data_IF_972838886910
#
_entry.id   IF_972838886910
#
_cell.length_a   1.000
_cell.length_b   1.000
_cell.length_c   1.000
_cell.angle_alpha   90.00
_cell.angle_beta   90.00
_cell.angle_gamma   90.00
#
_symmetry.space_group_name_H-M   'P 1'
#
loop_
_entity.id
_entity.type
_entity.pdbx_description
1 polymer ?
#
# COMPACT_ATOMS: atom_id res chain seq x y z
N UNK A 1 9.05 20.72 1.27
CA UNK A 1 7.63 21.09 0.44
C UNK A 1 7.82 19.29 -0.52
N UNK A 2 6.92 18.73 -0.45
CA UNK A 2 6.90 17.59 -1.74
C UNK A 2 7.08 18.35 -3.20
N UNK A 3 7.94 17.08 -3.78
CA UNK A 3 8.87 17.52 -5.41
C UNK A 3 7.67 16.39 -5.83
N UNK A 4 6.56 17.43 -6.87
CA UNK A 4 5.50 16.58 -7.66
C UNK A 4 6.25 16.48 -9.08
N UNK A 5 6.23 15.73 -9.71
CA UNK A 5 6.28 15.07 -11.22
C UNK A 5 5.62 15.44 -12.13
N UNK A 6 6.10 15.73 -13.03
CA UNK A 6 5.02 15.71 -14.36
C UNK A 6 4.14 14.71 -15.12
N UNK A 7 4.45 13.54 -14.25
CA UNK A 7 4.04 11.86 -14.59
C UNK A 7 4.27 11.43 -13.60
N UNK A 8 3.22 10.24 -12.88
CA UNK A 8 3.32 9.38 -12.75
C UNK A 8 5.00 8.88 -12.26
N UNK A 9 5.63 8.36 -11.47
CA UNK A 9 6.70 7.80 -11.59
C UNK A 9 6.80 6.61 -10.29
N UNK A 10 6.93 5.07 -11.09
CA UNK A 10 7.00 4.16 -10.42
C UNK A 10 8.17 3.57 -9.64
N UNK A 11 8.25 3.07 -8.64
CA UNK A 11 9.33 2.45 -8.39
C UNK A 11 9.41 1.04 -8.75
N UNK A 12 10.34 0.17 -8.41
CA UNK A 12 10.71 -0.99 -8.86
C UNK A 12 9.77 -1.50 -7.48
N UNK A 13 9.88 -3.22 -7.81
CA UNK A 13 8.99 -3.88 -6.68
C UNK A 13 10.53 -4.28 -5.76
N UNK A 14 9.59 -4.07 -4.36
CA UNK A 14 10.51 -4.47 -2.95
C UNK A 14 9.53 -5.71 -2.07
N UNK A 15 10.02 -6.38 -1.38
CA UNK A 15 9.01 -7.13 -0.95
C UNK A 15 9.32 -7.93 0.72
N UNK A 16 8.79 -8.27 1.62
CA UNK A 16 8.89 -9.09 2.63
C UNK A 16 8.53 -10.28 2.37
N UNK A 17 8.24 -10.97 3.49
CA UNK A 17 7.73 -12.47 3.21
C UNK A 17 6.91 -13.05 2.95
N UNK A 18 5.68 -12.34 3.37
CA UNK A 18 3.89 -12.63 2.53
C UNK A 18 3.46 -11.40 1.58
N UNK A 19 4.35 -10.09 1.61
CA UNK A 19 3.83 -9.03 0.05
C UNK A 19 5.10 -8.55 -0.72
N UNK A 20 4.70 -8.23 -1.89
CA UNK A 20 5.53 -7.42 -2.62
C UNK A 20 4.64 -5.98 -2.59
N UNK A 21 5.65 -5.04 -2.57
CA UNK A 21 5.34 -3.65 -2.45
C UNK A 21 5.48 -2.78 -3.88
N UNK A 22 5.07 -2.12 -3.80
CA UNK A 22 5.90 -0.88 -5.05
C UNK A 22 4.86 0.70 -4.45
N UNK A 23 5.76 1.71 -5.01
CA UNK A 23 5.13 3.09 -4.47
C UNK A 23 4.93 3.80 -5.90
N UNK A 24 4.29 4.61 -5.74
CA UNK A 24 3.84 5.54 -7.00
C UNK A 24 3.94 7.12 -6.80
N UNK A 25 4.44 7.69 -7.22
CA UNK A 25 4.87 9.17 -7.00
C UNK A 25 3.68 9.87 -7.65
N UNK A 26 2.83 10.32 -7.28
CA UNK A 26 2.17 11.24 -7.54
C UNK A 26 1.93 12.55 -8.45
N UNK A 27 1.43 12.86 -9.42
CA UNK A 27 1.51 14.28 -9.65
C UNK A 27 0.28 14.85 -9.03
N UNK A 28 0.76 16.63 -8.86
CA UNK A 28 0.26 17.53 -8.31
C UNK A 28 -1.13 17.23 -8.40
N UNK A 29 -2.01 17.53 -9.55
CA UNK A 29 -3.14 17.09 -9.79
C UNK A 29 -3.93 15.55 -9.03
N UNK A 30 -3.34 15.02 -8.91
CA UNK A 30 -3.30 13.79 -8.56
C UNK A 30 -3.53 13.56 -7.10
N UNK A 31 -2.75 14.37 -6.55
CA UNK A 31 -2.49 14.37 -5.06
C UNK A 31 -3.89 15.14 -4.68
N UNK A 32 -3.97 16.31 -5.34
CA UNK A 32 -4.95 17.54 -4.96
C UNK A 32 -6.49 16.46 -5.14
N UNK A 33 -6.64 15.74 -6.27
CA UNK A 33 -8.14 14.52 -5.85
C UNK A 33 -8.03 13.72 -4.61
N UNK A 34 -6.94 13.21 -3.92
CA UNK A 34 -7.01 12.13 -3.07
C UNK A 34 -6.75 13.09 -1.38
N UNK A 35 -6.19 14.71 -1.59
CA UNK A 35 -5.34 15.26 -0.53
C UNK A 35 -6.67 14.87 0.79
N UNK A 36 -7.95 15.12 0.24
CA UNK A 36 -9.26 15.36 1.40
C UNK A 36 -10.03 13.98 1.69
N UNK A 37 -9.10 12.84 1.02
CA UNK A 37 -9.76 11.14 1.40
C UNK A 37 -9.30 11.11 2.45
N UNK A 38 -9.97 10.54 3.55
CA UNK A 38 -10.01 9.80 4.77
C UNK A 38 -9.68 8.42 4.59
N UNK A 39 -8.74 7.96 5.00
CA UNK A 39 -8.12 6.76 4.97
C UNK A 39 -7.51 6.01 4.10
N UNK A 40 -7.53 4.96 3.10
CA UNK A 40 -6.71 4.30 2.42
C UNK A 40 -7.74 4.54 0.92
N UNK A 41 -7.13 4.54 -0.25
CA UNK A 41 -7.72 5.54 -1.49
C UNK A 41 -8.50 4.27 -2.15
N UNK A 42 -9.45 4.25 -2.42
CA UNK A 42 -10.21 3.63 -3.34
C UNK A 42 -8.96 2.98 -5.04
N UNK A 43 -9.76 2.18 -4.43
CA UNK A 43 -9.11 1.11 -6.14
C UNK A 43 -10.06 2.02 -7.39
N UNK A 44 -10.72 2.20 -7.41
CA UNK A 44 -11.16 3.06 -8.85
C UNK A 44 -10.78 4.28 -8.73
N UNK A 45 -10.50 4.73 -7.62
CA UNK A 45 -9.53 6.01 -7.76
C UNK A 45 -8.34 5.76 -8.86
N UNK A 46 -7.46 5.40 -7.81
CA UNK A 46 -5.88 5.19 -8.57
C UNK A 46 -5.66 4.02 -9.68
N UNK A 47 -6.86 3.27 -9.71
CA UNK A 47 -6.49 2.84 -11.14
C UNK A 47 -7.69 3.03 -12.07
N UNK A 48 -8.53 3.19 -11.76
CA UNK A 48 -9.89 4.39 -13.16
C UNK A 48 -9.53 5.54 -13.51
N UNK A 49 -9.39 6.38 -12.24
CA UNK A 49 -9.15 7.50 -12.56
C UNK A 49 -7.81 8.25 -12.78
N UNK A 50 -6.78 7.59 -12.09
CA UNK A 50 -5.58 8.16 -12.48
C UNK A 50 -4.84 6.94 -13.60
N UNK A 51 -5.18 5.75 -13.75
CA UNK A 51 -4.59 5.03 -14.83
C UNK A 51 -3.80 4.35 -14.92
N UNK A 52 -3.72 4.12 -12.96
CA UNK A 52 -2.54 2.81 -12.66
C UNK A 52 -2.39 1.72 -13.37
N UNK A 53 -0.86 1.30 -14.00
CA UNK A 53 -0.79 0.34 -14.85
C UNK A 53 -0.62 -0.57 -13.56
N UNK A 54 -1.19 -1.11 -13.27
CA UNK A 54 -0.26 -2.59 -12.45
C UNK A 54 -1.61 -4.11 -12.69
N UNK A 55 -0.99 -5.08 -12.15
CA UNK A 55 -1.25 -6.39 -12.37
C UNK A 55 -2.33 -6.34 -11.69
N UNK A 56 -3.27 -7.36 -11.14
CA UNK A 56 -4.57 -7.60 -10.14
C UNK A 56 -3.76 -8.29 -8.66
N UNK A 57 -4.50 -8.15 -7.51
CA UNK A 57 -4.28 -7.55 -6.42
C UNK A 57 -3.76 -6.78 -5.87
N UNK A 58 -2.75 -5.74 -6.45
CA UNK A 58 -2.35 -4.72 -5.43
C UNK A 58 -3.31 -4.08 -4.90
N UNK A 59 -2.73 -3.28 -3.62
CA UNK A 59 -3.99 -2.73 -3.03
C UNK A 59 -3.12 -1.27 -2.35
N UNK A 60 -3.85 -0.61 -1.99
CA UNK A 60 -3.04 1.11 -1.61
C UNK A 60 -3.23 0.36 -0.02
N UNK A 61 -2.42 0.02 0.68
CA UNK A 61 -2.19 0.03 2.18
C UNK A 61 -1.95 0.13 3.28
N UNK A 62 -1.78 1.60 2.91
CA UNK A 62 -1.31 3.02 3.91
C UNK A 62 -1.13 4.27 3.33
N UNK A 63 -0.90 5.24 4.12
CA UNK A 63 -0.57 6.14 3.74
C UNK A 63 0.36 7.20 4.44
N UNK A 64 1.01 7.89 3.85
CA UNK A 64 2.27 8.61 4.83
C UNK A 64 2.09 10.18 4.99
N UNK A 65 1.67 10.21 6.25
CA UNK A 65 1.55 11.82 6.36
C UNK A 65 2.49 13.14 5.95
N UNK A 66 3.68 11.91 6.20
CA UNK A 66 5.04 12.56 6.02
C UNK A 66 5.45 12.95 3.85
N UNK A 67 4.17 12.20 2.93
CA UNK A 67 4.87 11.83 2.17
C UNK A 67 3.43 11.98 1.62
N UNK A 68 2.32 12.60 1.47
CA UNK A 68 0.87 12.27 1.26
C UNK A 68 0.75 12.04 -0.37
N UNK A 69 1.60 12.58 -1.20
CA UNK A 69 1.52 12.04 -2.44
C UNK A 69 2.15 11.03 -3.04
N UNK A 70 2.53 10.04 -2.29
CA UNK A 70 3.11 9.01 -2.68
C UNK A 70 2.54 8.04 -2.41
N UNK A 71 1.49 6.66 -3.34
CA UNK A 71 0.55 5.77 -3.81
C UNK A 71 1.21 4.55 -2.94
N UNK A 72 1.33 4.13 -1.66
CA UNK A 72 1.62 2.90 -1.37
C UNK A 72 0.61 1.81 -1.58
N UNK A 73 1.35 0.82 -2.37
CA UNK A 73 0.13 -0.47 -2.74
C UNK A 73 1.58 -1.33 -2.31
N UNK A 74 0.81 -2.44 -2.23
CA UNK A 74 1.57 -3.90 -2.03
C UNK A 74 0.32 -5.18 -2.34
N UNK A 75 0.51 -6.28 -2.59
CA UNK A 75 -0.04 -7.73 -2.97
C UNK A 75 0.41 -8.41 -2.40
N UNK A 76 -0.55 -9.81 -1.96
CA UNK A 76 0.24 -11.07 -1.41
C UNK A 76 1.26 -11.74 -2.43
N UNK A 77 2.16 -11.88 -1.66
CA UNK A 77 3.58 -13.03 -2.71
C UNK A 77 2.58 -14.25 -3.05
N UNK A 78 2.80 -14.85 -4.59
CA UNK A 78 2.24 -16.34 -5.31
C UNK A 78 0.79 -15.88 -5.51
N UNK A 79 0.08 -14.44 -5.75
CA UNK A 79 -1.09 -14.09 -6.41
C UNK A 79 -0.98 -14.54 -7.77
N UNK A 80 -1.83 -14.53 -8.41
CA UNK A 80 -2.20 -14.84 -9.75
C UNK A 80 -2.39 -13.24 -10.40
N UNK A 81 -1.09 -12.82 -11.24
CA UNK A 81 -1.57 -11.44 -11.67
C UNK A 81 -2.82 -11.05 -12.10
N UNK A 82 -3.33 -12.08 -13.18
CA UNK A 82 -4.08 -12.08 -13.95
C UNK A 82 -5.63 -12.08 -13.31
N UNK A 83 -6.00 -13.11 -12.47
CA UNK A 83 -7.01 -13.44 -12.06
C UNK A 83 -6.93 -12.80 -10.34
N UNK A 84 -6.16 -12.45 -9.84
CA UNK A 84 -6.20 -11.82 -8.32
C UNK A 84 -6.11 -13.07 -7.19
N UNK A 85 -5.85 -14.46 -7.77
CA UNK A 85 -5.90 -15.60 -6.84
C UNK A 85 -5.02 -15.61 -6.19
N UNK A 86 -5.07 -15.48 -4.47
CA UNK A 86 -4.61 -16.00 -3.64
C UNK A 86 -4.61 -17.32 -3.11
N UNK A 87 -3.41 -17.97 -3.22
CA UNK A 87 -3.04 -19.69 -3.00
C UNK A 87 -3.78 -19.16 -1.44
N UNK A 88 -4.45 -20.72 -0.82
CA UNK A 88 -4.76 -20.75 0.54
C UNK A 88 -3.74 -20.73 1.43
N UNK A 89 -2.63 -21.02 0.88
CA UNK A 89 -1.38 -21.56 1.63
C UNK A 89 -0.47 -19.68 1.94
N UNK A 90 -0.93 -19.19 0.94
CA UNK A 90 0.00 -17.35 1.36
C UNK A 90 -0.90 -16.99 1.96
N UNK A 91 -2.62 -16.99 1.98
CA UNK A 91 -3.66 -16.51 2.77
C UNK A 91 -3.58 -16.82 4.55
N UNK A 92 -2.50 -17.91 4.53
CA UNK A 92 -2.67 -18.22 6.43
C UNK A 92 -1.66 -17.84 6.58
N UNK A 93 -0.48 -18.08 5.71
CA UNK A 93 0.68 -17.10 6.56
C UNK A 93 0.50 -15.53 6.51
N UNK A 94 -0.02 -15.11 5.56
CA UNK A 94 -0.42 -13.48 5.41
C UNK A 94 -1.00 -13.68 6.86
N UNK A 95 -2.30 -14.17 7.75
CA UNK A 95 -3.06 -14.03 8.22
C UNK A 95 -2.28 -14.04 9.76
N UNK A 96 -1.16 -15.22 9.90
CA UNK A 96 -0.27 -15.17 10.39
C UNK A 96 0.92 -14.17 10.77
N UNK A 97 0.89 -13.45 9.65
CA UNK A 97 2.21 -12.29 9.97
C UNK A 97 1.48 -11.02 10.61
N UNK A 98 0.02 -11.20 9.94
CA UNK A 98 -0.54 -9.30 10.33
C UNK A 98 -1.07 -10.02 12.36
N UNK A 99 -1.04 -11.17 12.65
CA UNK A 99 -1.62 -11.22 14.34
C UNK A 99 -0.18 -11.21 14.80
N UNK A 100 0.87 -11.61 14.23
CA UNK A 100 2.48 -11.51 14.89
C UNK A 100 2.32 -10.41 15.39
N UNK A 101 2.04 -9.12 13.84
CA UNK A 101 3.13 -7.70 13.81
C UNK A 101 1.31 -7.04 15.01
N UNK A 102 0.11 -7.42 14.99
CA UNK A 102 -0.75 -6.83 16.00
C UNK A 102 -0.21 -7.30 17.73
N UNK A 103 0.09 -8.43 17.57
CA UNK A 103 0.46 -8.76 19.45
C UNK A 103 2.10 -7.90 19.31
N UNK A 104 2.73 -7.73 18.61
CA UNK A 104 3.79 -7.31 18.64
C UNK A 104 3.70 -5.47 18.99
N UNK A 105 2.52 -4.50 18.19
CA UNK A 105 2.37 -3.39 18.80
C UNK A 105 1.58 -3.14 19.74
N UNK A 106 0.59 -4.11 20.43
CA UNK A 106 0.08 -4.33 21.44
C UNK A 106 1.27 -3.91 22.42
N UNK A 107 2.22 -5.07 22.75
CA UNK A 107 2.97 -5.32 23.76
C UNK A 107 4.36 -4.11 24.01
N UNK A 108 4.36 -3.93 22.71
CA UNK A 108 5.71 -2.64 22.65
C UNK A 108 5.04 -1.61 22.79
N UNK A 109 3.95 -1.01 22.43
CA UNK A 109 3.64 0.98 22.63
C UNK A 109 1.88 0.53 22.39
N UNK A 110 1.44 0.02 23.29
CA UNK A 110 -0.36 0.13 23.51
C UNK A 110 -0.81 1.51 23.28
N UNK A 111 0.08 2.63 23.75
CA UNK A 111 -0.65 3.79 23.57
C UNK A 111 -0.31 4.63 22.31
N UNK A 112 0.32 3.96 21.79
CA UNK A 112 0.47 5.04 20.15
C UNK A 112 -0.21 4.68 18.73
N UNK A 113 -0.73 5.34 18.63
CA UNK A 113 -1.26 4.91 17.07
C UNK A 113 -0.24 4.77 16.18
N UNK A 114 -0.42 3.47 15.68
CA UNK A 114 0.46 2.90 14.61
C UNK A 114 -0.18 3.40 13.70
N UNK A 115 -0.20 3.99 12.78
CA UNK A 115 -1.02 4.60 11.49
C UNK A 115 -0.24 2.85 10.08
N UNK A 116 -1.46 2.96 9.39
CA UNK A 116 -0.97 1.88 8.36
C UNK A 116 0.37 2.30 7.93
N UNK A 117 1.35 3.13 8.00
CA UNK A 117 2.72 3.07 7.15
C UNK A 117 3.67 3.18 7.89
N UNK A 118 3.41 3.19 9.30
CA UNK A 118 4.48 3.31 10.18
C UNK A 118 4.41 1.41 10.01
N UNK A 119 3.53 1.20 9.82
CA UNK A 119 3.62 -0.38 9.85
C UNK A 119 4.12 -1.12 8.45
N UNK A 120 4.07 -0.20 8.08
CA UNK A 120 4.46 -0.65 6.24
C UNK A 120 5.91 0.21 6.34
N UNK A 121 6.56 0.63 6.67
CA UNK A 121 8.26 0.50 6.79
C UNK A 121 8.87 -0.29 7.58
N UNK A 122 8.20 -1.28 8.39
CA UNK A 122 8.79 -2.49 8.76
C UNK A 122 9.40 -3.43 7.63
#
# INVERSE_FOLDING_TARGET
>A
MPRFPEEMEYSGKYRDDCYEYRHIILTKPQFKRIRDIDGLIPEEIWRNEFEVQVTKGWKNYARYAGEPHILLLRRPLGIDPETGFVPAEILKKIEMFEKKRMEHLNVVNPDIKYDEFAISNL
#
